data_IF_235538005982
#
_entry.id   IF_235538005982
#
_cell.length_a   1.000
_cell.length_b   1.000
_cell.length_c   1.000
_cell.angle_alpha   90.00
_cell.angle_beta   90.00
_cell.angle_gamma   90.00
#
_symmetry.space_group_name_H-M   'P 1'
#
loop_
_entity.id
_entity.type
_entity.pdbx_description
1 polymer ?
#
# COMPACT_ATOMS: atom_id res chain seq x y z
N UNK A 1 -11.89 -2.79 0.30
CA UNK A 1 -11.36 -1.67 1.09
C UNK A 1 -12.75 -1.26 1.17
N UNK A 2 -13.43 -1.42 2.78
CA UNK A 2 -14.74 -0.65 3.07
C UNK A 2 -14.98 0.95 2.93
N UNK A 3 -16.15 1.33 2.51
CA UNK A 3 -16.09 3.03 2.79
C UNK A 3 -15.24 3.60 3.73
N UNK A 4 -15.81 3.23 4.98
CA UNK A 4 -15.69 3.58 6.04
C UNK A 4 -14.17 3.73 6.24
N UNK A 5 -12.91 2.71 5.66
CA UNK A 5 -11.68 3.00 5.92
C UNK A 5 -11.19 3.37 5.26
N UNK A 6 -11.59 3.81 3.52
CA UNK A 6 -11.29 4.37 2.97
C UNK A 6 -11.37 5.99 3.46
N UNK A 7 -12.86 6.44 4.15
CA UNK A 7 -12.57 7.76 4.59
C UNK A 7 -11.54 7.77 5.71
N UNK A 8 -11.36 6.91 6.70
CA UNK A 8 -10.31 6.84 7.61
C UNK A 8 -9.06 6.98 7.04
N UNK A 9 -8.94 6.56 5.73
CA UNK A 9 -7.55 6.43 5.22
C UNK A 9 -7.31 7.71 4.62
N UNK A 10 -8.19 8.54 4.19
CA UNK A 10 -8.14 9.66 3.58
C UNK A 10 -8.03 10.73 4.52
N UNK A 11 -8.81 10.70 5.63
CA UNK A 11 -8.60 11.77 6.15
C UNK A 11 -7.17 12.08 6.94
N UNK A 12 -6.35 10.80 7.50
CA UNK A 12 -5.41 10.30 7.65
C UNK A 12 -3.98 11.13 6.99
N UNK A 13 -3.93 10.68 5.24
CA UNK A 13 -3.46 11.26 4.56
C UNK A 13 -3.46 12.89 4.75
N UNK A 14 -4.56 13.08 4.87
CA UNK A 14 -5.06 14.77 4.61
C UNK A 14 -3.85 15.52 5.44
N UNK A 15 -3.70 14.69 7.45
CA UNK A 15 -3.14 15.49 7.99
C UNK A 15 -1.63 14.79 8.16
N UNK A 16 -0.85 13.78 7.42
CA UNK A 16 -0.20 13.28 7.71
C UNK A 16 1.39 13.95 7.08
N UNK A 17 2.18 13.87 7.55
CA UNK A 17 3.50 14.26 7.55
C UNK A 17 4.34 13.11 6.34
N UNK A 18 5.26 13.86 5.74
CA UNK A 18 6.03 12.33 5.03
C UNK A 18 6.03 11.07 5.43
N UNK A 19 6.27 11.06 7.01
CA UNK A 19 7.22 9.41 7.44
C UNK A 19 5.80 9.31 7.76
N UNK A 20 4.63 9.87 7.99
CA UNK A 20 3.34 9.33 8.56
C UNK A 20 2.64 9.03 7.11
N UNK A 21 3.19 9.67 5.84
CA UNK A 21 2.42 8.56 4.46
C UNK A 21 2.74 7.83 4.49
N UNK A 22 4.23 7.45 4.30
CA UNK A 22 4.26 6.07 4.31
C UNK A 22 4.23 5.08 5.17
N UNK A 23 3.62 5.66 6.52
CA UNK A 23 3.12 4.46 7.56
C UNK A 23 1.61 4.11 6.51
N UNK A 24 0.85 4.94 6.34
CA UNK A 24 -0.42 4.78 5.75
C UNK A 24 -0.35 4.12 4.69
N UNK A 25 0.40 4.26 3.91
CA UNK A 25 0.86 3.60 2.56
C UNK A 25 1.10 2.12 2.70
N UNK A 26 1.64 1.34 3.72
CA UNK A 26 2.10 0.27 4.53
C UNK A 26 0.89 -0.61 4.60
N UNK A 27 -0.24 0.49 5.69
CA UNK A 27 -1.28 -0.13 5.96
C UNK A 27 -2.39 -0.29 5.35
N UNK A 28 -2.31 0.58 4.40
CA UNK A 28 -2.60 0.25 3.02
C UNK A 28 -2.58 -0.84 2.18
N UNK A 29 -1.37 -1.48 2.04
CA UNK A 29 -0.71 -2.27 1.14
C UNK A 29 -1.64 -3.24 2.07
N UNK A 30 -1.53 -3.69 2.61
CA UNK A 30 -1.69 -4.75 4.31
C UNK A 30 -3.19 -4.89 4.15
N UNK A 31 -4.01 -3.48 4.05
CA UNK A 31 -5.58 -3.71 3.75
C UNK A 31 -6.08 -4.54 2.41
N UNK A 32 -5.13 -4.30 1.28
CA UNK A 32 -5.63 -4.83 -0.01
C UNK A 32 -5.20 -6.25 0.04
N UNK A 33 -3.86 -6.72 0.96
CA UNK A 33 -3.42 -7.82 0.83
C UNK A 33 -5.24 -8.46 1.48
N UNK A 34 -5.33 -8.35 2.43
CA UNK A 34 -6.15 -8.89 3.31
C UNK A 34 -7.80 -8.99 2.46
N UNK A 35 -8.10 -8.21 1.70
CA UNK A 35 -8.82 -8.30 0.38
C UNK A 35 -8.88 -8.88 -0.24
N UNK A 36 -7.76 -9.38 -0.62
CA UNK A 36 -7.15 -10.04 -1.84
C UNK A 36 -7.92 -11.81 -0.75
N UNK A 37 -7.12 -11.59 -0.02
CA UNK A 37 -7.03 -13.00 0.42
C UNK A 37 -8.04 -13.28 0.74
N UNK A 38 -9.19 -12.51 1.09
CA UNK A 38 -10.36 -12.88 1.58
C UNK A 38 -10.94 -13.32 -0.04
N UNK A 39 -10.95 -12.77 -0.84
CA UNK A 39 -11.93 -13.44 -2.16
C UNK A 39 -10.76 -14.08 -2.82
N UNK A 40 -9.70 -14.52 -2.56
CA UNK A 40 -8.97 -15.95 -2.87
C UNK A 40 -10.27 -16.92 -1.87
N UNK A 41 -10.35 -17.23 -0.77
CA UNK A 41 -11.15 -17.56 -0.03
C UNK A 41 -12.25 -18.04 -0.68
N UNK A 42 -12.87 -17.31 -1.48
CA UNK A 42 -14.29 -17.40 -1.36
C UNK A 42 -14.30 -17.60 -3.26
N UNK A 43 -13.01 -17.74 -3.93
CA UNK A 43 -13.13 -18.24 -5.09
C UNK A 43 -13.66 -17.45 -6.08
N UNK A 44 -13.06 -16.13 -5.89
CA UNK A 44 -13.51 -15.06 -6.49
C UNK A 44 -12.04 -14.14 -7.09
N UNK A 45 -11.81 -15.04 -8.42
CA UNK A 45 -10.43 -14.58 -9.01
C UNK A 45 -10.33 -13.43 -9.78
N UNK A 46 -11.19 -12.57 -9.88
CA UNK A 46 -10.89 -11.56 -10.83
C UNK A 46 -10.74 -10.39 -9.02
N UNK A 47 -11.86 -10.43 -8.13
CA UNK A 47 -11.60 -9.58 -7.36
C UNK A 47 -10.15 -9.85 -6.58
N UNK A 48 -9.90 -10.87 -6.54
CA UNK A 48 -8.39 -11.34 -6.34
C UNK A 48 -7.01 -10.82 -7.02
N UNK A 49 -7.38 -10.69 -8.15
CA UNK A 49 -6.56 -10.35 -9.19
C UNK A 49 -7.00 -8.45 -8.72
N UNK A 50 -7.62 -8.35 -8.60
CA UNK A 50 -8.12 -7.16 -8.65
C UNK A 50 -7.27 -6.11 -7.53
N UNK A 51 -7.34 -7.08 -6.24
CA UNK A 51 -6.78 -6.15 -4.63
C UNK A 51 -5.33 -6.03 -4.92
N UNK A 52 -5.11 -7.62 -5.46
CA UNK A 52 -3.53 -7.73 -5.54
C UNK A 52 -2.91 -6.61 -6.66
N UNK A 53 -3.69 -6.43 -7.63
CA UNK A 53 -2.95 -4.71 -8.50
C UNK A 53 -2.94 -3.67 -7.33
N UNK A 54 -3.59 -3.50 -6.81
CA UNK A 54 -3.92 -2.30 -6.18
C UNK A 54 -3.22 -2.61 -4.77
N UNK A 55 -2.18 -3.72 -3.99
CA UNK A 55 -1.31 -3.40 -3.52
C UNK A 55 -0.01 -3.41 -3.88
N UNK A 56 -0.43 -4.25 -5.63
CA UNK A 56 1.32 -3.55 -6.39
C UNK A 56 1.62 -2.20 -6.62
N UNK A 57 0.66 -1.44 -6.94
CA UNK A 57 0.14 -0.11 -7.44
C UNK A 57 0.57 0.92 -6.26
N UNK A 58 0.38 -0.09 -4.76
CA UNK A 58 0.71 1.07 -3.49
C UNK A 58 2.50 1.13 -3.41
N UNK A 59 3.22 -0.46 -3.62
CA UNK A 59 4.04 -0.46 -3.30
C UNK A 59 4.86 -0.07 -4.81
N UNK A 60 4.47 0.38 -5.81
CA UNK A 60 5.34 0.68 -6.92
C UNK A 60 5.65 2.07 -6.45
N UNK A 61 4.49 2.58 -6.16
CA UNK A 61 4.48 4.21 -5.68
C UNK A 61 5.73 4.55 -4.58
N UNK A 62 5.80 3.52 -3.71
CA UNK A 62 6.82 3.63 -2.83
C UNK A 62 7.74 3.46 -3.22
N UNK A 63 7.89 2.90 -4.21
CA UNK A 63 9.25 2.57 -4.60
C UNK A 63 9.72 3.84 -5.64
N UNK A 64 8.82 4.38 -6.41
CA UNK A 64 9.41 5.34 -7.47
C UNK A 64 9.07 6.69 -6.18
N UNK A 65 8.73 6.87 -5.28
CA UNK A 65 9.05 7.68 -4.65
C UNK A 65 10.42 7.92 -3.29
N UNK A 66 11.05 6.93 -3.75
CA UNK A 66 12.18 7.14 -2.61
C UNK A 66 13.00 7.89 -3.42
N UNK A 67 14.02 8.81 -2.00
CA UNK A 67 14.55 9.35 -2.41
C UNK A 67 16.36 8.61 -2.09
N UNK A 68 16.82 8.44 -3.18
CA UNK A 68 18.48 7.88 -3.04
C UNK A 68 19.14 8.37 -2.39
N UNK A 69 19.39 9.62 -1.99
CA UNK A 69 19.95 10.22 -1.35
C UNK A 69 20.38 9.70 0.04
N UNK A 70 19.05 9.18 1.08
CA UNK A 70 18.96 8.91 1.79
C UNK A 70 19.56 7.11 2.38
N UNK A 71 20.50 6.95 3.09
CA UNK A 71 21.04 5.32 2.63
C UNK A 71 19.90 4.44 2.89
N UNK A 72 18.90 3.98 3.94
CA UNK A 72 18.13 3.44 3.56
C UNK A 72 17.07 3.09 2.52
N UNK A 73 17.41 4.29 1.44
CA UNK A 73 16.56 4.27 0.35
C UNK A 73 16.58 2.63 -0.32
N UNK A 74 18.44 2.54 -0.70
CA UNK A 74 18.39 1.03 -1.43
C UNK A 74 17.90 -0.01 -0.84
N UNK A 75 18.01 -0.45 0.43
CA UNK A 75 17.06 -1.18 1.13
C UNK A 75 15.89 -1.14 0.80
N UNK A 76 15.33 -0.13 1.31
CA UNK A 76 13.73 -0.39 0.46
C UNK A 76 13.64 -0.47 -0.65
N UNK A 77 14.43 0.08 -1.81
CA UNK A 77 14.16 -0.11 -2.87
C UNK A 77 14.13 -1.55 -3.08
N UNK A 78 15.24 -2.10 -2.45
CA UNK A 78 14.99 -3.99 -2.72
C UNK A 78 14.24 -4.59 -2.22
N UNK A 79 13.29 -4.02 -0.69
CA UNK A 79 12.37 -4.53 -0.34
C UNK A 79 11.28 -4.57 -1.23
N UNK A 80 10.71 -3.55 -1.89
CA UNK A 80 9.39 -2.62 -2.14
C UNK A 80 9.71 -3.61 -3.93
N UNK A 81 10.96 -3.69 -4.18
CA UNK A 81 11.13 -4.92 -6.07
C UNK A 81 10.58 -5.89 -5.81
N UNK A 82 11.18 -6.47 -4.20
CA UNK A 82 10.90 -7.66 -3.79
C UNK A 82 9.26 -8.02 -3.70
N UNK A 83 8.36 -7.05 -3.30
CA UNK A 83 7.70 -6.89 -2.54
C UNK A 83 6.48 -7.07 -4.01
N UNK A 84 6.57 -6.05 -4.78
CA UNK A 84 6.07 -6.04 -6.25
C UNK A 84 5.96 -7.17 -6.89
N UNK A 85 7.35 -7.69 -7.22
CA UNK A 85 7.41 -9.06 -7.93
C UNK A 85 6.82 -10.30 -7.21
N UNK A 86 6.73 -10.36 -6.11
CA UNK A 86 5.92 -11.36 -5.74
C UNK A 86 4.49 -11.33 -5.90
N UNK A 87 3.77 -9.64 -5.73
CA UNK A 87 2.60 -9.50 -5.93
C UNK A 87 2.18 -10.08 -7.76
N UNK A 88 3.26 -9.27 -8.26
CA UNK A 88 2.77 -9.33 -9.75
C UNK A 88 2.44 -11.31 -10.26
N UNK A 89 3.45 -12.03 -9.27
CA UNK A 89 3.54 -13.52 -9.31
C UNK A 89 1.79 -13.86 -8.92
N UNK A 90 2.00 -13.16 -7.53
CA UNK A 90 0.53 -13.91 -7.05
C UNK A 90 -1.06 -13.72 -7.94
N UNK A 91 -0.52 -12.39 -8.50
CA UNK A 91 -1.73 -12.06 -9.93
C UNK A 91 -1.97 -13.15 -11.06
N UNK A 92 -0.22 -13.29 -11.49
CA UNK A 92 -0.64 -13.90 -12.67
C UNK A 92 -0.68 -15.54 -12.42
N UNK A 93 -0.30 -16.09 -11.26
CA UNK A 93 -0.54 -17.42 -11.08
C UNK A 93 -1.85 -17.71 -10.25
N UNK A 94 -2.96 -16.98 -10.06
CA UNK A 94 -3.56 -17.07 -8.98
C UNK A 94 -3.30 -17.70 -7.71
N UNK A 95 -2.36 -17.16 -7.37
CA UNK A 95 -1.90 -17.52 -6.17
C UNK A 95 -1.26 -16.87 -4.63
N UNK A 96 -2.15 -17.66 -3.87
CA UNK A 96 -2.18 -17.07 -2.42
C UNK A 96 -0.83 -17.18 -1.47
N UNK A 97 -0.40 -18.35 -2.05
CA UNK A 97 0.74 -18.72 -0.83
C UNK A 97 1.55 -18.07 -0.36
N UNK A 98 2.15 -17.06 -1.22
CA UNK A 98 3.09 -15.77 -0.46
C UNK A 98 2.61 -14.22 -0.55
N UNK A 99 1.31 -14.01 0.18
CA UNK A 99 1.03 -13.36 0.13
C UNK A 99 1.34 -12.68 1.92
N UNK A 100 1.61 -13.65 2.60
CA UNK A 100 1.64 -13.51 3.77
C UNK A 100 2.70 -12.69 4.23
N UNK A 101 3.90 -13.19 3.16
CA UNK A 101 4.95 -12.66 3.56
C UNK A 101 5.19 -11.29 3.33
N UNK A 102 4.71 -10.62 1.63
CA UNK A 102 4.49 -9.29 1.56
C UNK A 102 3.66 -8.50 2.87
N UNK A 103 2.48 -9.14 3.68
CA UNK A 103 1.98 -8.30 4.73
C UNK A 103 2.72 -8.88 5.96
N UNK A 104 3.77 -9.18 6.19
CA UNK A 104 4.03 -9.45 6.87
C UNK A 104 5.69 -8.15 6.89
N UNK A 105 6.18 -8.01 6.20
CA UNK A 105 7.14 -7.08 5.26
C UNK A 105 6.17 -5.80 5.53
N UNK A 106 5.00 -5.58 5.24
CA UNK A 106 4.57 -4.09 5.55
C UNK A 106 4.61 -3.78 6.82
N UNK A 107 3.57 -4.58 7.78
CA UNK A 107 3.64 -4.80 8.94
C UNK A 107 4.80 -4.34 9.70
N UNK A 108 5.89 -4.65 9.36
CA UNK A 108 7.05 -4.14 10.32
C UNK A 108 7.88 -3.16 10.07
N UNK A 109 7.76 -2.75 8.59
CA UNK A 109 8.03 -1.39 7.83
C UNK A 109 7.18 -0.49 8.73
N UNK A 110 5.55 -0.95 8.70
CA UNK A 110 4.55 0.13 9.42
C UNK A 110 5.15 0.37 11.05
N UNK A 111 5.06 -0.76 11.61
CA UNK A 111 5.86 -0.51 13.26
C UNK A 111 7.10 0.36 13.13
N UNK A 112 7.95 0.33 12.04
CA UNK A 112 9.10 0.56 12.45
C UNK A 112 9.41 2.24 12.37
N UNK A 113 8.57 2.70 11.06
CA UNK A 113 8.68 3.65 10.24
C UNK A 113 7.41 4.46 11.25
N UNK A 114 6.63 4.26 11.85
CA UNK A 114 5.48 4.72 12.83
C UNK A 114 5.90 5.48 14.55
N UNK A 115 7.31 4.64 14.87
CA UNK A 115 8.33 4.90 15.94
C UNK A 115 8.74 6.38 15.65
N UNK A 116 9.52 6.14 14.09
CA UNK A 116 10.34 7.33 13.81
C UNK A 116 9.07 8.68 13.53
N UNK A 117 8.09 8.21 13.25
CA UNK A 117 7.15 9.59 12.27
C UNK A 117 6.63 10.07 14.21
N UNK A 118 7.22 9.54 15.37
CA UNK A 118 6.21 10.30 16.12
C UNK A 118 7.85 11.18 16.57
N UNK A 119 8.40 11.12 16.28
CA UNK A 119 9.85 12.18 16.24
C UNK A 119 10.53 13.25 15.22
N UNK A 120 9.60 12.50 14.34
CA UNK A 120 10.00 13.50 12.90
C UNK A 120 9.24 14.32 12.17
N UNK A 121 9.42 15.42 12.06
CA UNK A 121 8.02 16.56 11.61
C UNK A 121 7.91 16.51 10.07
N UNK A 122 8.26 15.94 9.30
CA UNK A 122 8.19 15.88 7.99
C UNK A 122 9.41 15.19 7.09
N UNK A 123 9.08 13.96 6.79
CA UNK A 123 9.87 12.87 6.59
C UNK A 123 9.61 13.55 4.65
N UNK A 124 11.17 12.96 4.52
CA UNK A 124 11.68 13.11 2.89
C UNK A 124 10.44 11.98 1.92
N UNK A 125 10.82 10.96 2.54
CA UNK A 125 10.08 10.02 1.68
C UNK A 125 8.85 9.79 0.59
N UNK A 126 8.29 10.62 0.85
CA UNK A 126 6.91 11.15 -0.04
C UNK A 126 6.35 12.70 -0.12
N UNK A 127 6.47 13.33 -1.26
CA UNK A 127 6.39 14.76 -1.29
C UNK A 127 4.81 14.78 -1.46
N UNK A 128 3.86 14.44 -2.07
CA UNK A 128 2.74 14.81 -3.33
C UNK A 128 1.72 13.62 -2.09
N UNK A 129 0.84 14.52 -1.60
CA UNK A 129 -0.44 13.76 -0.65
C UNK A 129 -1.40 13.45 -1.55
N UNK A 130 -1.06 14.61 -2.61
CA UNK A 130 -2.19 14.59 -3.52
C UNK A 130 -2.34 13.48 -4.14
N UNK A 131 -1.27 12.75 -4.25
CA UNK A 131 -0.84 11.36 -5.36
C UNK A 131 -1.44 10.52 -4.83
N UNK A 132 -0.85 10.30 -3.21
CA UNK A 132 -1.62 9.43 -2.32
C UNK A 132 -3.13 9.25 -2.06
N UNK A 133 -3.60 10.38 -2.24
CA UNK A 133 -5.21 10.25 -2.08
C UNK A 133 -5.44 9.88 -3.67
N UNK A 134 -5.14 10.32 -4.92
CA UNK A 134 -5.45 9.65 -6.17
C UNK A 134 -5.61 7.90 -5.97
N UNK A 135 -4.18 7.31 -4.86
CA UNK A 135 -4.20 5.73 -5.16
C UNK A 135 -5.44 5.63 -4.47
N UNK A 136 -5.82 5.52 -3.66
CA UNK A 136 -6.50 5.54 -2.61
C UNK A 136 -8.51 5.50 -3.41
N UNK A 137 -8.80 6.49 -3.91
CA UNK A 137 -9.99 6.66 -4.89
C UNK A 137 -9.66 6.14 -5.79
N UNK A 138 -8.43 5.97 -6.47
CA UNK A 138 -8.83 5.13 -7.86
C UNK A 138 -9.04 3.48 -7.42
N UNK A 139 -8.95 2.96 -5.99
CA UNK A 139 -9.36 1.76 -6.02
C UNK A 139 -10.55 1.27 -5.63
N UNK A 140 -11.68 2.74 -5.62
CA UNK A 140 -12.68 2.09 -5.58
C UNK A 140 -13.54 2.56 -6.75
N UNK A 141 -13.46 2.39 -8.01
CA UNK A 141 -13.97 2.35 -9.44
C UNK A 141 -15.52 2.89 -9.21
N UNK A 142 -16.27 1.57 -9.03
CA UNK A 142 -17.19 1.32 -9.09
C UNK A 142 -18.21 2.15 -8.09
N UNK A 143 -17.91 2.11 -6.83
CA UNK A 143 -18.52 3.29 -5.83
C UNK A 143 -18.47 4.87 -6.40
N UNK A 144 -17.27 5.08 -7.24
CA UNK A 144 -17.52 6.34 -7.71
C UNK A 144 -18.13 6.32 -8.74
N UNK A 145 -18.57 5.96 -9.60
CA UNK A 145 -19.24 5.58 -10.86
C UNK A 145 -20.62 6.08 -10.25
N UNK A 146 -20.97 5.50 -9.34
CA UNK A 146 -22.14 5.50 -8.74
C UNK A 146 -22.77 6.43 -8.17
N UNK A 147 -21.41 7.27 -7.25
CA UNK A 147 -21.58 8.70 -6.56
C UNK A 147 -22.21 9.59 -7.72
N UNK A 148 -21.10 9.45 -9.06
CA UNK A 148 -21.39 10.38 -10.38
C UNK A 148 -22.34 10.34 -10.39
#
# INVERSE_FOLDING_TARGET
MKEEDISAFSYRISQATGTELVVILYEMAQQYIDDAQDMYSQGSREEFRRYVKLAKRVTDELKVSLEMKYPISAQLFNIYSYASSTLQTAMNRYDNANLDVVKRIYGRLAQAFSDIADQDKGGPLMENTQKVLSLIHISEPTRHSLIS
#
